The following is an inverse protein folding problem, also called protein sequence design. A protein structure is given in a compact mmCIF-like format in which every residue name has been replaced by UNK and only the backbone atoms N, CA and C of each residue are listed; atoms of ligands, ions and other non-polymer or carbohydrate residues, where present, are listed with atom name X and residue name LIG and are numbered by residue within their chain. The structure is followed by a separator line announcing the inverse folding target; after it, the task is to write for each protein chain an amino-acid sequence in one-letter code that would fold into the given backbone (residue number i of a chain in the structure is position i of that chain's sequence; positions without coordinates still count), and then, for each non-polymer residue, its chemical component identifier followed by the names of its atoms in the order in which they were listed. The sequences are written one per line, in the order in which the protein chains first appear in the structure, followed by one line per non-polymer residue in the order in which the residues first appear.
data_IF_716155882901
#
_entry.id   IF_716155882901
#
_cell.length_a   1.000
_cell.length_b   1.000
_cell.length_c   1.000
_cell.angle_alpha   90.00
_cell.angle_beta   90.00
_cell.angle_gamma   90.00
#
_symmetry.space_group_name_H-M   'P 1'
#
loop_
_entity.id
_entity.type
_entity.pdbx_description
1 polymer ?
#
# COMPACT_ATOMS: atom_id res chain seq x y z
N UNK A 1 15.01 19.60 15.89
CA UNK A 1 13.80 18.76 16.47
C UNK A 1 13.24 19.06 15.84
N UNK A 2 12.06 17.71 15.46
CA UNK A 2 11.46 17.59 14.29
C UNK A 2 9.93 17.35 15.21
N UNK A 3 8.94 18.34 15.03
CA UNK A 3 7.73 18.13 15.72
C UNK A 3 6.82 17.26 15.36
N UNK A 4 6.28 16.54 16.39
CA UNK A 4 5.59 15.06 16.25
C UNK A 4 4.34 15.34 15.26
N UNK A 5 3.57 14.63 14.52
CA UNK A 5 2.13 14.58 13.75
C UNK A 5 1.00 14.64 14.45
N UNK A 6 0.22 15.12 14.16
CA UNK A 6 -1.23 14.63 14.95
C UNK A 6 -1.19 13.34 15.52
N UNK A 7 -1.83 13.08 16.65
CA UNK A 7 -2.48 11.98 17.30
C UNK A 7 -2.98 10.70 16.22
N UNK A 8 -2.38 9.35 16.17
CA UNK A 8 -3.31 8.60 15.15
C UNK A 8 -2.47 9.39 13.54
N UNK A 9 -1.81 9.80 13.02
CA UNK A 9 -0.88 10.05 12.31
C UNK A 9 0.57 9.55 11.88
N UNK A 10 1.21 9.16 11.04
CA UNK A 10 2.48 8.60 10.64
C UNK A 10 3.13 10.07 10.64
N UNK A 11 4.47 9.62 10.78
CA UNK A 11 5.31 10.95 10.04
C UNK A 11 5.69 11.08 8.41
N UNK A 12 5.16 9.65 7.85
CA UNK A 12 5.16 9.56 6.66
C UNK A 12 3.79 8.72 6.09
N UNK A 13 3.09 8.96 5.29
CA UNK A 13 1.87 8.32 4.96
C UNK A 13 2.16 8.14 3.14
N UNK A 14 1.59 7.16 2.39
CA UNK A 14 1.87 7.21 1.33
C UNK A 14 -0.11 7.30 0.46
N UNK A 15 0.24 7.90 -0.68
CA UNK A 15 -0.91 8.37 -1.03
C UNK A 15 -0.71 6.97 -2.54
N UNK A 16 -1.71 6.35 -2.47
CA UNK A 16 -2.31 5.48 -3.84
C UNK A 16 -3.31 5.69 -4.62
N UNK A 17 -2.98 6.03 -6.09
CA UNK A 17 -3.92 6.46 -7.23
C UNK A 17 -4.80 5.39 -7.84
N UNK A 18 -6.07 4.87 -8.21
CA UNK A 18 -6.61 3.72 -8.80
C UNK A 18 -7.18 4.16 -9.26
N UNK A 19 -7.97 3.48 -10.57
CA UNK A 19 -9.06 3.97 -11.35
C UNK A 19 -10.01 3.94 -10.57
N UNK A 20 -10.57 2.19 -9.72
CA UNK A 20 -11.48 2.39 -8.82
C UNK A 20 -11.59 2.69 -7.63
N UNK A 21 -11.12 3.61 -6.66
CA UNK A 21 -10.87 3.84 -5.58
C UNK A 21 -11.59 3.17 -4.70
N UNK A 22 -13.20 3.17 -4.86
CA UNK A 22 -13.83 2.84 -4.11
C UNK A 22 -13.39 0.95 -3.71
N UNK A 23 -14.00 0.22 -5.24
CA UNK A 23 -13.54 -0.79 -5.15
C UNK A 23 -11.93 -1.53 -4.42
N UNK A 24 -10.66 -0.29 -4.65
CA UNK A 24 -9.87 -0.62 -4.33
C UNK A 24 -9.24 -0.68 -2.46
N UNK A 25 -10.14 0.28 -1.94
CA UNK A 25 -10.49 0.70 -0.60
C UNK A 25 -11.02 -0.69 -0.19
N UNK A 26 -12.22 -1.55 -0.34
CA UNK A 26 -12.78 -2.48 -0.01
C UNK A 26 -11.91 -4.06 -0.31
N UNK A 27 -10.77 -4.18 -1.46
CA UNK A 27 -9.92 -4.79 -1.65
C UNK A 27 -8.88 -4.98 -0.91
N UNK A 28 -7.78 -3.83 -0.92
CA UNK A 28 -7.23 -3.45 0.62
C UNK A 28 -7.31 -4.01 2.00
N UNK A 29 -8.79 -3.64 2.31
CA UNK A 29 -9.33 -4.31 3.74
C UNK A 29 -9.10 -5.50 3.19
N UNK A 30 -9.78 -6.20 2.52
CA UNK A 30 -9.80 -7.97 2.71
C UNK A 30 -8.99 -8.52 2.50
N UNK A 31 -7.90 -7.74 1.39
CA UNK A 31 -6.45 -8.81 0.87
C UNK A 31 -5.48 -8.19 1.35
N UNK A 32 -5.41 -6.98 2.46
CA UNK A 32 -4.13 -7.00 2.79
C UNK A 32 -4.45 -6.47 4.26
N UNK A 33 -5.13 -6.26 4.98
CA UNK A 33 -5.94 -6.65 6.35
C UNK A 33 -5.94 -4.87 6.42
N UNK A 34 -6.11 -4.04 6.18
CA UNK A 34 -6.14 -3.04 6.01
C UNK A 34 -7.23 -2.44 6.69
N UNK A 35 -7.45 -1.66 7.79
CA UNK A 35 -8.28 -1.06 8.56
C UNK A 35 -9.00 0.22 7.64
N UNK A 36 -10.18 0.61 7.12
CA UNK A 36 -10.94 1.91 6.86
C UNK A 36 -10.86 2.40 8.07
N UNK A 37 -10.55 3.83 8.40
CA UNK A 37 -10.43 4.96 9.32
C UNK A 37 -10.68 5.87 9.03
N UNK A 38 -11.52 6.55 7.77
CA UNK A 38 -11.81 7.54 7.19
C UNK A 38 -12.34 7.67 5.65
N UNK A 39 -13.75 7.76 5.64
CA UNK A 39 -13.60 7.85 3.72
C UNK A 39 -15.06 8.91 3.57
N UNK A 40 -14.13 9.90 2.57
CA UNK A 40 -15.51 11.13 2.25
C UNK A 40 -15.16 10.82 0.57
N UNK A 41 -16.95 10.82 0.80
CA UNK A 41 -17.39 10.41 -0.80
C UNK A 41 -17.98 11.80 -1.41
N UNK A 42 -17.96 12.09 -2.49
CA UNK A 42 -18.60 12.75 -3.23
C UNK A 42 -19.67 12.16 -4.06
N UNK A 43 -19.76 12.54 -5.39
CA UNK A 43 -20.80 12.27 -6.59
C UNK A 43 -21.30 10.52 -5.99
N UNK A 44 -22.13 10.18 -6.59
CA UNK A 44 -22.28 8.31 -6.36
C UNK A 44 -20.89 7.62 -7.01
N UNK A 45 -19.88 6.91 -6.36
CA UNK A 45 -18.47 6.49 -7.07
C UNK A 45 -17.70 7.22 -6.40
N UNK A 46 -17.71 8.20 -6.55
CA UNK A 46 -16.37 9.01 -6.05
C UNK A 46 -15.77 9.37 -4.67
N UNK A 47 -14.20 9.05 -4.65
CA UNK A 47 -13.84 8.84 -3.43
C UNK A 47 -13.13 10.45 -3.48
N UNK A 48 -13.22 11.59 -2.77
CA UNK A 48 -12.63 12.77 -2.41
C UNK A 48 -11.61 12.42 -1.43
N UNK A 49 -11.67 11.43 -0.31
CA UNK A 49 -10.27 11.43 0.15
C UNK A 49 -10.71 10.17 1.08
N UNK A 50 -9.75 9.64 1.29
CA UNK A 50 -9.71 8.03 2.57
C UNK A 50 -8.32 7.82 3.07
N UNK A 51 -8.49 7.00 4.19
CA UNK A 51 -7.68 6.83 4.73
C UNK A 51 -7.66 5.13 5.33
N UNK A 52 -6.50 4.75 5.01
CA UNK A 52 -6.47 3.44 5.70
C UNK A 52 -5.49 3.44 6.25
N UNK A 53 -5.72 2.17 7.30
CA UNK A 53 -4.83 2.09 8.42
C UNK A 53 -4.13 0.25 8.95
N UNK A 54 -2.75 0.26 9.05
CA UNK A 54 -2.50 -1.13 9.28
C UNK A 54 -1.02 -1.23 10.28
N UNK A 55 -1.39 -1.03 11.81
CA UNK A 55 -0.93 -0.63 12.46
C UNK A 55 -0.14 0.65 12.98
N UNK A 56 0.74 0.90 12.39
CA UNK A 56 0.91 2.48 12.16
C UNK A 56 1.28 2.94 10.80
N UNK A 57 1.04 2.30 10.17
CA UNK A 57 1.05 2.61 8.90
C UNK A 57 -0.17 3.34 8.48
N UNK A 58 -0.41 4.42 7.43
CA UNK A 58 -1.55 4.95 6.93
C UNK A 58 -0.94 5.27 5.58
N UNK A 59 -1.78 4.71 4.51
CA UNK A 59 -2.11 5.17 2.81
C UNK A 59 -3.83 5.69 2.83
N UNK A 60 -3.66 6.62 1.86
CA UNK A 60 -4.68 6.97 1.21
C UNK A 60 -5.04 6.74 -0.17
N UNK A 61 -6.54 6.29 -0.48
CA UNK A 61 -6.41 5.61 -2.12
C UNK A 61 -7.44 7.14 -2.62
N UNK A 62 -7.35 7.06 -3.69
CA UNK A 62 -7.57 7.91 -4.04
C UNK A 62 -7.56 8.11 -6.17
N UNK A 63 -8.38 8.32 -6.53
CA UNK A 63 -8.80 8.31 -8.29
C UNK A 63 -7.35 8.92 -8.74
N UNK A 64 -6.86 7.64 -9.53
CA UNK A 64 -5.91 8.56 -10.97
C UNK A 64 -6.66 9.05 -11.86
N UNK A 65 -5.51 10.29 -12.21
CA UNK A 65 -5.78 10.22 -13.81
C UNK A 65 -5.90 9.48 -14.76
N UNK A 66 -6.84 9.84 -15.29
CA UNK A 66 -7.18 8.81 -17.15
C UNK A 66 -6.16 9.33 -18.04
N UNK A 67 -5.78 8.37 -18.98
CA UNK A 67 -4.86 9.24 -19.92
C UNK A 67 -6.05 9.68 -20.79
N UNK A 68 -5.35 11.28 -21.41
CA UNK A 68 -5.86 11.59 -21.98
C UNK A 68 -6.87 13.21 -20.89
N UNK A 69 -6.84 13.08 -19.70
CA UNK A 69 -7.47 13.75 -18.95
C UNK A 69 -6.70 15.07 -19.21
N UNK A 70 -7.47 16.20 -19.24
CA UNK A 70 -6.49 17.43 -19.52
C UNK A 70 -5.94 18.05 -17.76
N UNK A 71 -4.98 18.85 -18.01
CA UNK A 71 -4.43 19.33 -16.77
C UNK A 71 -5.77 20.22 -16.33
N UNK A 72 -6.48 20.15 -15.57
CA UNK A 72 -7.09 21.58 -15.28
C UNK A 72 -6.43 22.18 -13.92
N UNK A 73 -6.68 23.09 -13.73
CA UNK A 73 -5.55 24.40 -13.42
C UNK A 73 -6.10 24.52 -11.88
N UNK A 74 -5.29 24.06 -10.96
CA UNK A 74 -5.36 23.91 -9.54
C UNK A 74 -5.81 22.51 -9.06
N UNK A 75 -5.78 21.59 -10.24
CA UNK A 75 -5.63 20.31 -9.90
C UNK A 75 -4.55 19.28 -10.45
N UNK A 76 -3.62 20.03 -10.64
CA UNK A 76 -2.33 19.50 -11.20
C UNK A 76 -1.62 18.43 -10.33
N UNK A 77 -2.32 18.26 -9.19
CA UNK A 77 -2.03 16.61 -8.39
C UNK A 77 -2.20 15.65 -8.87
N UNK A 78 -3.74 16.22 -8.80
CA UNK A 78 -4.42 14.69 -8.99
C UNK A 78 -4.07 14.54 -10.74
N UNK A 79 -3.79 15.31 -11.68
CA UNK A 79 -3.58 14.90 -12.92
C UNK A 79 -1.88 14.55 -13.14
N UNK A 80 -1.32 14.10 -12.37
CA UNK A 80 0.05 13.74 -12.18
C UNK A 80 0.28 12.43 -11.83
N UNK A 81 -0.88 11.69 -11.13
CA UNK A 81 -0.88 10.45 -10.42
C UNK A 81 -1.77 9.93 -11.53
N UNK A 82 -0.97 8.42 -11.85
CA UNK A 82 -1.90 7.20 -12.54
C UNK A 82 -1.54 5.95 -11.93
N UNK A 83 -2.91 5.34 -12.21
CA UNK A 83 -2.75 3.75 -11.45
C UNK A 83 -1.63 3.16 -12.49
N UNK A 84 -1.33 1.78 -11.98
CA UNK A 84 -0.56 0.82 -12.29
C UNK A 84 -0.63 0.58 -14.04
N UNK A 85 -1.95 0.59 -13.79
CA UNK A 85 -2.69 -0.32 -15.03
C UNK A 85 -2.83 0.80 -16.59
N UNK A 86 -2.48 2.32 -16.50
CA UNK A 86 -2.13 3.24 -17.43
C UNK A 86 -1.03 3.40 -17.72
N UNK A 87 0.13 2.66 -16.82
CA UNK A 87 1.62 3.16 -17.19
C UNK A 87 2.47 1.42 -17.65
N UNK A 88 1.04 0.71 -18.31
CA UNK A 88 1.84 -0.57 -18.73
C UNK A 88 2.54 -1.75 -17.60
N UNK A 89 1.87 -1.57 -16.11
CA UNK A 89 2.13 -2.39 -15.29
C UNK A 89 3.26 -2.14 -14.41
N UNK A 90 4.14 -0.83 -14.71
CA UNK A 90 5.00 -0.27 -14.17
C UNK A 90 4.97 0.59 -13.33
N UNK A 91 5.95 0.91 -11.86
CA UNK A 91 5.65 1.16 -11.00
C UNK A 91 6.90 1.98 -10.71
N UNK A 92 6.94 2.54 -9.67
CA UNK A 92 8.10 3.82 -9.25
C UNK A 92 8.16 3.53 -7.97
N UNK A 93 7.11 3.12 -6.93
CA UNK A 93 6.98 2.57 -5.67
C UNK A 93 6.59 1.48 -5.10
N UNK A 94 7.26 1.01 -4.23
CA UNK A 94 6.82 -0.42 -3.45
C UNK A 94 6.68 0.28 -1.88
N UNK A 95 5.33 -0.58 -1.41
CA UNK A 95 5.40 -0.07 -0.19
C UNK A 95 5.78 -1.43 0.67
N UNK A 96 6.91 -1.00 2.19
CA UNK A 96 7.03 -2.14 2.67
C UNK A 96 6.27 -2.19 4.49
N UNK A 97 5.47 -3.65 4.65
CA UNK A 97 4.64 -3.57 6.19
C UNK A 97 5.18 -4.73 6.88
N UNK A 98 5.16 -4.16 7.73
CA UNK A 98 5.58 -5.65 8.88
C UNK A 98 4.68 -6.17 9.05
N UNK A 99 4.11 -7.85 8.82
CA UNK A 99 2.69 -8.24 9.52
C UNK A 99 2.77 -9.40 10.48
N UNK A 100 2.69 -9.79 11.53
CA UNK A 100 2.23 -10.81 12.39
C UNK A 100 2.97 -12.13 11.91
N UNK A 101 2.88 -12.94 10.21
CA UNK A 101 3.01 -13.90 9.66
C UNK A 101 2.74 -13.94 8.06
N UNK A 102 3.91 -13.64 7.60
CA UNK A 102 4.10 -13.37 6.06
C UNK A 102 3.34 -14.92 5.54
N UNK A 103 3.69 -15.69 5.68
CA UNK A 103 2.79 -17.17 5.29
C UNK A 103 1.22 -16.71 5.26
N UNK A 104 0.53 -16.62 6.29
CA UNK A 104 -0.85 -16.36 6.62
C UNK A 104 -1.17 -14.84 5.76
N UNK A 105 -0.31 -14.01 5.48
CA UNK A 105 -0.91 -13.17 5.06
C UNK A 105 -0.83 -13.20 3.63
N UNK A 106 -0.16 -13.99 3.08
CA UNK A 106 0.08 -14.31 1.66
C UNK A 106 -0.69 -15.54 1.39
N UNK A 107 -1.04 -15.96 2.15
CA UNK A 107 -2.58 -17.06 1.57
C UNK A 107 -3.67 -16.38 1.58
N UNK A 108 -4.09 -15.22 2.32
CA UNK A 108 -5.14 -14.08 2.68
C UNK A 108 -5.22 -13.43 1.39
N UNK A 109 -3.88 -13.07 1.28
CA UNK A 109 -3.82 -12.22 -0.39
C UNK A 109 -4.26 -13.07 -1.16
N UNK A 110 -3.16 -14.22 -1.44
CA UNK A 110 -3.70 -14.49 -2.71
C UNK A 110 -5.16 -15.41 -2.74
N UNK A 111 -5.86 -15.59 -2.08
CA UNK A 111 -7.43 -15.73 -1.68
C UNK A 111 -8.37 -14.42 -2.23
N UNK A 112 -7.85 -13.76 -2.39
CA UNK A 112 -8.51 -12.59 -2.18
C UNK A 112 -8.17 -11.49 -4.03
N UNK A 113 -6.88 -12.25 -4.73
CA UNK A 113 -6.69 -12.35 -6.07
C UNK A 113 -5.32 -11.61 -5.84
N UNK A 114 -4.57 -11.19 -5.40
CA UNK A 114 -3.68 -10.78 -5.31
C UNK A 114 -2.75 -11.24 -6.59
N UNK A 115 -1.25 -10.62 -6.95
CA UNK A 115 -0.44 -11.41 -7.73
C UNK A 115 1.02 -11.20 -6.87
N UNK A 116 0.98 -12.58 -6.31
CA UNK A 116 2.40 -13.04 -5.87
C UNK A 116 2.74 -12.75 -6.69
N UNK A 117 4.29 -11.91 -6.76
CA UNK A 117 5.36 -11.24 -7.51
C UNK A 117 6.60 -12.59 -7.03
N UNK A 118 7.04 -12.80 -5.31
CA UNK A 118 7.53 -13.40 -4.69
C UNK A 118 7.15 -14.24 -3.72
N UNK A 119 7.23 -15.41 -4.01
CA UNK A 119 7.10 -16.30 -2.49
C UNK A 119 7.54 -16.19 -1.40
N UNK A 120 6.89 -16.95 -0.37
CA UNK A 120 7.58 -16.25 1.22
C UNK A 120 8.80 -17.43 1.37
N UNK A 121 9.73 -16.44 1.48
CA UNK A 121 11.11 -16.76 1.58
C UNK A 121 11.80 -16.17 2.89
N UNK A 122 12.73 -16.71 3.87
CA UNK A 122 13.35 -16.02 4.83
C UNK A 122 14.72 -15.59 4.24
N UNK A 123 15.08 -14.38 4.25
CA UNK A 123 16.29 -14.03 3.99
C UNK A 123 17.34 -13.77 5.40
N UNK A 124 18.17 -14.30 5.11
CA UNK A 124 19.19 -13.97 6.67
C UNK A 124 19.79 -13.05 6.37
N UNK A 125 20.44 -11.91 6.59
CA UNK A 125 21.48 -10.81 6.74
C UNK A 125 22.87 -10.94 7.32
N UNK A 126 22.80 -12.06 7.64
CA UNK A 126 24.23 -12.32 8.59
C UNK A 126 24.27 -12.02 10.06
N UNK A 127 24.57 -12.44 11.17
CA UNK A 127 24.87 -12.73 12.02
C UNK A 127 24.90 -11.27 12.84
N UNK A 128 25.49 -10.61 12.12
CA UNK A 128 25.76 -8.76 12.63
C UNK A 128 24.59 -8.24 12.61
N UNK A 129 23.29 -8.74 11.90
CA UNK A 129 21.73 -8.22 11.39
C UNK A 129 21.05 -9.12 11.76
N UNK A 130 19.56 -8.98 10.74
CA UNK A 130 18.32 -9.62 11.07
C UNK A 130 18.47 -10.82 10.30
N UNK A 131 17.20 -11.61 10.07
CA UNK A 131 15.99 -12.24 9.02
C UNK A 131 14.94 -11.97 9.34
N UNK A 132 14.46 -11.88 8.04
CA UNK A 132 12.78 -11.83 7.49
C UNK A 132 12.45 -12.32 6.69
N UNK A 133 11.09 -12.98 7.07
CA UNK A 133 10.78 -13.56 6.17
C UNK A 133 9.57 -13.16 5.45
N UNK A 134 9.82 -12.83 3.79
CA UNK A 134 8.90 -11.68 2.86
C UNK A 134 8.47 -12.45 2.03
N UNK A 135 7.79 -11.70 1.65
CA UNK A 135 7.01 -11.99 0.23
C UNK A 135 6.61 -10.64 -0.54
N UNK A 136 6.71 -10.64 -1.93
CA UNK A 136 6.45 -9.54 -2.81
C UNK A 136 4.95 -9.77 -3.19
N UNK A 137 4.02 -8.72 -3.67
CA UNK A 137 2.70 -9.03 -4.04
C UNK A 137 2.73 -7.95 -5.09
N UNK A 138 1.77 -7.46 -6.09
CA UNK A 138 0.67 -6.58 -6.83
C UNK A 138 -0.56 -6.59 -6.35
N UNK A 139 -0.97 -5.50 -6.07
CA UNK A 139 -2.72 -5.63 -5.75
C UNK A 139 -3.35 -5.55 -7.05
N UNK A 140 -4.82 -5.58 -6.83
CA UNK A 140 -5.80 -5.52 -8.10
C UNK A 140 -5.24 -4.31 -8.77
N UNK A 141 -4.72 -3.47 -8.99
CA UNK A 141 -4.52 -2.52 -9.89
C UNK A 141 -3.14 -2.39 -10.53
N UNK A 142 -2.30 -3.45 -9.41
CA UNK A 142 -1.00 -3.50 -9.54
C UNK A 142 0.47 -2.68 -8.80
N UNK A 143 0.24 -1.69 -8.29
CA UNK A 143 0.55 -1.30 -6.79
C UNK A 143 1.56 -2.40 -6.30
N UNK A 144 2.77 -2.26 -6.22
CA UNK A 144 4.03 -2.81 -5.90
C UNK A 144 3.97 -2.95 -4.14
N UNK A 145 3.56 -4.28 -3.25
CA UNK A 145 3.67 -4.43 -2.30
C UNK A 145 4.97 -5.39 -1.50
N UNK A 146 5.73 -5.30 -0.64
CA UNK A 146 6.48 -6.42 0.20
C UNK A 146 6.09 -6.11 1.92
N UNK A 147 5.77 -7.50 2.07
CA UNK A 147 5.22 -7.72 3.39
C UNK A 147 5.87 -8.61 4.20
N UNK A 148 6.53 -8.50 5.38
CA UNK A 148 7.86 -8.55 5.96
C UNK A 148 7.67 -9.17 7.49
N UNK A 149 7.99 -10.08 7.92
CA UNK A 149 8.14 -10.66 9.19
C UNK A 149 9.10 -10.98 9.87
N UNK A 150 9.58 -10.17 11.29
CA UNK A 150 10.94 -10.46 11.83
C UNK A 150 11.17 -11.59 12.04
N UNK A 151 11.69 -12.57 11.62
CA UNK A 151 12.27 -13.72 12.20
C UNK A 151 13.26 -13.81 13.20
N UNK A 152 14.56 -13.20 13.21
CA UNK A 152 15.58 -13.02 14.41
C UNK A 152 15.53 -11.28 14.23
N UNK A 153 15.61 -11.02 15.13
CA UNK A 153 16.27 -9.06 15.88
C UNK A 153 18.17 -9.12 15.04
N UNK A 154 17.92 -8.11 15.10
CA UNK A 154 19.65 -7.68 15.32
C UNK A 154 20.32 -7.63 16.73
N UNK A 155 21.49 -8.54 17.02
CA UNK A 155 22.11 -8.51 18.55
C UNK A 155 21.80 -7.05 18.30
N UNK A 156 22.11 -7.24 19.84
CA UNK A 156 22.39 -5.61 20.90
C UNK A 156 23.72 -5.35 20.87
N UNK A 157 23.80 -4.00 20.32
CA UNK A 157 25.31 -3.83 20.38
C UNK A 157 25.78 -2.87 21.35
#
# INVERSE_FOLDING_TARGET
MHRLPPSGWPQASSSLFYREPAAAIDWLCDAFGFELRLKVEGEPGEIIYSELVYGQALVSVSASARPGDALEPGREFKSRHASPLDLGGRVNQALCLFVDDADAHCAQARAHGATISSEPATHDYGDDYWSDRSYGAYDLEGHSWWFMHRVREQPAR
#
